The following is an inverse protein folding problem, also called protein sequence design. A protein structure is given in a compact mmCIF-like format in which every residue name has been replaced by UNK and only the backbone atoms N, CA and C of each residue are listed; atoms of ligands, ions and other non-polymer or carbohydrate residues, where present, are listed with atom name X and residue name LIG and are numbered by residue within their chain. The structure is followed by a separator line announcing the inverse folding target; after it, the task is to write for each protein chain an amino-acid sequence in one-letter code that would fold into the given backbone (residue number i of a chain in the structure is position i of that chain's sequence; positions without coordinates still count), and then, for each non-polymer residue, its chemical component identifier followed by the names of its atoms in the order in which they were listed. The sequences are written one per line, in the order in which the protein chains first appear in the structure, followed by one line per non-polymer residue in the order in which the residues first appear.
data_IF_374979105952
#
_entry.id   IF_374979105952
#
_cell.length_a   1.000
_cell.length_b   1.000
_cell.length_c   1.000
_cell.angle_alpha   90.00
_cell.angle_beta   90.00
_cell.angle_gamma   90.00
#
_symmetry.space_group_name_H-M   'P 1'
#
loop_
_entity.id
_entity.type
_entity.pdbx_description
1 polymer ?
#
# COMPACT_ATOMS: atom_id res chain seq x y z
N UNK A 1 -29.79 -0.76 13.27
CA UNK A 1 -28.76 -1.05 13.86
C UNK A 1 -27.48 -0.56 12.74
N UNK A 2 -27.19 0.44 12.15
CA UNK A 2 -26.20 0.86 11.28
C UNK A 2 -25.21 0.10 11.99
N UNK A 3 -24.92 -1.16 10.98
CA UNK A 3 -23.25 -1.66 10.92
C UNK A 3 -22.58 -0.38 10.61
N UNK A 4 -22.01 0.04 11.40
CA UNK A 4 -20.74 1.59 10.72
C UNK A 4 -19.99 1.31 9.94
N UNK A 5 -20.67 2.37 8.65
CA UNK A 5 -19.41 2.46 7.47
C UNK A 5 -18.47 1.61 7.00
N UNK A 6 -18.62 0.88 6.79
CA UNK A 6 -17.21 -0.14 6.57
C UNK A 6 -16.26 0.44 5.73
N UNK A 7 -15.33 1.07 6.44
CA UNK A 7 -14.03 1.93 5.20
C UNK A 7 -12.98 0.73 4.91
N UNK A 8 -13.09 0.99 3.60
CA UNK A 8 -11.83 0.25 2.62
C UNK A 8 -10.94 0.88 2.84
N UNK A 9 -9.55 0.88 2.84
CA UNK A 9 -7.89 0.58 2.83
C UNK A 9 -7.35 0.18 1.93
N UNK A 10 -6.74 0.93 0.51
CA UNK A 10 -6.05 0.29 -0.23
C UNK A 10 -4.60 0.58 -0.54
N UNK A 11 -4.07 -0.28 -0.78
CA UNK A 11 -2.54 0.52 -1.25
C UNK A 11 -1.77 -0.08 -2.58
N UNK A 12 -1.50 0.76 -3.44
CA UNK A 12 -1.10 -0.04 -4.92
C UNK A 12 -2.37 -0.71 -5.03
N UNK A 13 -3.55 -0.60 -4.85
CA UNK A 13 -4.79 -1.33 -5.65
C UNK A 13 -4.86 -2.49 -4.66
N UNK A 14 -4.19 -3.02 -3.46
CA UNK A 14 -4.53 -3.86 -2.84
C UNK A 14 -4.62 -3.43 -1.65
N UNK A 15 -6.27 -4.39 -1.06
CA UNK A 15 -6.70 -3.95 0.15
C UNK A 15 -6.00 -4.27 1.59
N UNK A 16 -6.40 -3.38 2.23
CA UNK A 16 -5.40 -3.36 3.87
C UNK A 16 -6.51 -3.48 4.89
N UNK A 17 -6.27 -5.26 5.53
CA UNK A 17 -6.74 -5.84 6.41
C UNK A 17 -6.85 -4.95 7.48
N UNK A 18 -7.45 -4.77 8.48
CA UNK A 18 -7.78 -4.10 9.58
C UNK A 18 -6.91 -4.24 10.68
N UNK A 19 -5.83 -5.65 10.90
CA UNK A 19 -5.58 -6.06 11.68
C UNK A 19 -3.65 -5.70 10.88
N UNK A 20 -3.66 -5.35 9.89
CA UNK A 20 -2.07 -4.79 8.98
C UNK A 20 -1.31 -3.27 9.61
N UNK A 21 -0.04 -3.21 10.51
CA UNK A 21 0.44 -2.04 10.47
C UNK A 21 1.16 -1.91 9.63
N UNK A 22 1.04 -0.37 9.73
CA UNK A 22 1.40 0.32 8.61
C UNK A 22 2.90 0.27 8.30
N UNK A 23 3.87 0.08 8.98
CA UNK A 23 5.20 -0.96 8.68
C UNK A 23 5.18 -2.27 8.08
N UNK A 24 4.02 -3.22 8.01
CA UNK A 24 4.19 -4.28 7.61
C UNK A 24 3.97 -4.20 6.28
N UNK A 25 2.46 -3.54 5.89
CA UNK A 25 2.50 -2.48 4.43
C UNK A 25 3.25 -1.88 4.08
N UNK A 26 4.03 -1.47 4.46
CA UNK A 26 5.74 -0.74 3.87
C UNK A 26 5.88 -1.50 3.01
N UNK A 27 6.50 -2.77 3.91
CA UNK A 27 7.48 -3.75 4.18
C UNK A 27 7.31 -4.35 2.22
N UNK A 28 5.86 -5.05 2.81
CA UNK A 28 5.37 -5.98 2.09
C UNK A 28 4.71 -5.84 0.96
N UNK A 29 3.87 -4.59 0.84
CA UNK A 29 2.79 -3.88 -0.31
C UNK A 29 3.16 -3.14 -0.92
N UNK A 30 3.52 -2.03 -0.58
CA UNK A 30 4.14 -0.45 -1.25
C UNK A 30 5.48 -0.75 -1.58
N UNK A 31 6.64 -1.05 -0.53
CA UNK A 31 7.99 -1.12 -0.72
C UNK A 31 8.25 -1.95 -2.15
N UNK A 32 9.24 -1.91 -2.99
CA UNK A 32 9.63 -2.54 -4.64
C UNK A 32 10.31 -3.78 -3.49
N UNK A 33 9.95 -5.20 -4.59
CA UNK A 33 9.97 -6.41 -3.84
C UNK A 33 11.22 -6.60 -4.40
N UNK A 34 12.08 -6.07 -5.22
CA UNK A 34 13.62 -5.46 -5.42
C UNK A 34 14.42 -5.73 -3.97
N UNK A 35 14.59 -6.53 -2.91
CA UNK A 35 15.42 -6.83 -2.27
C UNK A 35 16.43 -7.92 -2.82
N UNK A 36 16.53 -8.25 -4.18
CA UNK A 36 16.99 -9.13 -5.06
C UNK A 36 18.49 -8.73 -5.53
N UNK A 37 19.33 -8.41 -4.70
CA UNK A 37 20.79 -8.77 -4.83
C UNK A 37 21.07 -7.86 -6.28
N UNK A 38 20.85 -6.49 -6.91
CA UNK A 38 21.45 -6.01 -7.53
C UNK A 38 21.87 -4.87 -7.06
N UNK A 39 23.31 -4.43 -7.41
CA UNK A 39 24.09 -3.37 -7.16
C UNK A 39 23.17 -2.10 -7.95
N UNK A 40 23.24 -0.69 -7.35
CA UNK A 40 22.21 0.29 -8.00
C UNK A 40 22.94 0.79 -9.61
N UNK A 41 23.40 0.17 -9.61
CA UNK A 41 23.73 0.52 -11.70
C UNK A 41 22.87 0.46 -12.74
N UNK A 42 22.34 1.83 -12.67
CA UNK A 42 21.16 2.12 -14.19
C UNK A 42 20.68 1.71 -14.34
N UNK A 43 19.50 1.97 -14.93
CA UNK A 43 17.94 2.65 -15.59
C UNK A 43 16.69 1.76 -14.72
N UNK A 44 16.46 2.89 -14.52
CA UNK A 44 14.97 3.67 -14.71
C UNK A 44 13.79 4.08 -13.52
N UNK A 45 13.74 5.37 -13.75
CA UNK A 45 12.69 6.19 -12.88
C UNK A 45 12.86 5.94 -11.34
N UNK A 46 13.85 6.66 -10.64
CA UNK A 46 14.18 7.69 -9.59
C UNK A 46 12.94 8.42 -9.51
N UNK A 47 11.60 8.12 -9.57
CA UNK A 47 10.13 8.63 -9.52
C UNK A 47 10.92 9.32 -7.79
N UNK A 48 10.57 10.40 -7.44
CA UNK A 48 10.52 11.06 -6.40
C UNK A 48 9.12 10.87 -5.31
N UNK A 49 8.61 9.29 -5.94
CA UNK A 49 7.37 8.76 -5.32
C UNK A 49 7.73 7.61 -4.58
N UNK A 50 8.82 7.03 -4.76
CA UNK A 50 9.13 5.48 -4.41
C UNK A 50 9.57 6.19 -2.42
N UNK A 51 9.18 7.12 -1.90
CA UNK A 51 9.58 7.18 -0.60
C UNK A 51 8.68 7.73 0.23
N UNK A 52 7.17 7.92 -0.78
CA UNK A 52 5.94 8.25 -0.42
C UNK A 52 4.93 6.64 -0.53
N UNK A 53 4.37 6.47 0.77
CA UNK A 53 3.36 5.61 1.19
C UNK A 53 2.16 6.03 0.70
N UNK A 54 1.17 5.82 -0.77
CA UNK A 54 0.04 6.51 -1.14
C UNK A 54 -1.43 5.63 -0.48
N UNK A 55 -2.15 5.60 0.29
CA UNK A 55 -3.02 5.04 0.83
C UNK A 55 -4.23 5.36 0.13
N UNK A 56 -5.23 4.58 -0.76
CA UNK A 56 -6.45 5.25 -0.45
C UNK A 56 -7.84 4.94 -0.26
N UNK A 57 -8.44 5.34 0.27
CA UNK A 57 -9.51 5.03 0.80
C UNK A 57 -10.79 5.41 0.54
N UNK A 58 -11.93 4.57 0.46
CA UNK A 58 -13.26 4.40 0.17
C UNK A 58 -14.31 4.17 1.17
N UNK A 59 -15.91 4.51 0.87
CA UNK A 59 -16.64 3.96 1.77
C UNK A 59 -17.38 3.23 0.91
N UNK A 60 -17.86 2.09 1.30
CA UNK A 60 -18.29 0.47 0.95
C UNK A 60 -19.75 0.86 1.95
N UNK A 61 -20.78 1.32 1.23
CA UNK A 61 -21.95 0.98 1.54
C UNK A 61 -22.24 -0.71 0.79
N UNK A 62 -22.03 -1.23 1.81
CA UNK A 62 -22.57 -2.87 2.16
C UNK A 62 -23.99 -2.38 1.67
N UNK A 63 -24.91 -3.25 0.33
CA UNK A 63 -25.98 -3.35 0.90
C UNK A 63 -26.88 -4.44 1.20
#
# INVERSE_FOLDING_TARGET
MDVGKQIEITCRGQELRPYLTLQHVRDNIWAPTTLTLLPPDSSSSSSTTDHVMVLHYSRSTTP
#
